data_IF_085317638064
#
_entry.id   IF_085317638064
#
_cell.length_a   1.000
_cell.length_b   1.000
_cell.length_c   1.000
_cell.angle_alpha   90.00
_cell.angle_beta   90.00
_cell.angle_gamma   90.00
#
_symmetry.space_group_name_H-M   'P 1'
#
loop_
_entity.id
_entity.type
_entity.pdbx_description
1 polymer ?
#
# COMPACT_ATOMS: atom_id res chain seq x y z
N UNK A 1 -30.08 15.55 26.22
CA UNK A 1 -30.67 15.57 25.35
C UNK A 1 -29.01 16.14 24.46
N UNK A 2 -28.80 15.12 23.72
CA UNK A 2 -27.43 15.64 23.01
C UNK A 2 -28.32 15.98 21.14
N UNK A 3 -28.17 17.79 21.52
CA UNK A 3 -28.21 17.83 20.61
C UNK A 3 -27.57 17.25 19.33
N UNK A 4 -28.53 16.75 17.97
CA UNK A 4 -27.17 16.12 16.77
C UNK A 4 -26.68 17.30 15.98
N UNK A 5 -25.76 17.34 16.39
CA UNK A 5 -25.31 18.79 15.51
C UNK A 5 -24.71 17.86 13.88
N UNK A 6 -25.69 18.34 13.44
CA UNK A 6 -25.66 17.81 11.96
C UNK A 6 -24.24 18.58 11.31
N UNK A 7 -23.16 17.81 11.19
CA UNK A 7 -22.22 18.38 10.18
C UNK A 7 -22.29 18.72 8.96
N UNK A 8 -23.59 19.57 8.26
CA UNK A 8 -23.55 19.90 7.02
C UNK A 8 -22.35 20.06 5.80
N UNK A 9 -21.32 20.68 6.55
CA UNK A 9 -20.11 21.43 5.81
C UNK A 9 -18.98 20.31 5.41
N UNK A 10 -19.25 18.92 6.45
CA UNK A 10 -18.61 17.96 6.02
C UNK A 10 -20.07 16.52 5.52
N UNK A 11 -20.63 16.87 4.43
CA UNK A 11 -20.65 15.54 3.59
C UNK A 11 -19.43 14.33 3.49
N UNK A 12 -19.86 13.77 4.42
CA UNK A 12 -18.81 12.59 3.50
C UNK A 12 -19.96 12.16 2.62
N UNK A 13 -20.21 12.23 1.74
CA UNK A 13 -21.11 11.74 0.72
C UNK A 13 -20.57 10.21 0.91
N UNK A 14 -21.74 9.33 0.80
CA UNK A 14 -21.56 7.94 0.54
C UNK A 14 -20.56 7.80 -0.84
N UNK A 15 -19.82 8.47 -0.93
CA UNK A 15 -18.94 8.33 -2.36
C UNK A 15 -18.39 7.07 -2.87
N UNK A 16 -18.97 6.00 -2.24
CA UNK A 16 -18.17 5.01 -2.73
C UNK A 16 -19.85 4.18 -3.02
N UNK A 17 -20.70 4.03 -3.90
CA UNK A 17 -21.77 3.65 -4.66
C UNK A 17 -21.12 2.62 -5.88
N UNK A 18 -19.87 2.71 -6.16
CA UNK A 18 -19.54 1.66 -7.27
C UNK A 18 -17.88 0.95 -7.09
N UNK A 19 -17.55 0.00 -7.37
CA UNK A 19 -16.13 -0.78 -6.66
C UNK A 19 -15.24 -0.02 -6.87
N UNK A 20 -14.32 0.36 -5.58
CA UNK A 20 -13.09 1.07 -5.45
C UNK A 20 -12.49 1.31 -7.48
N UNK A 21 -12.15 2.08 -7.47
CA UNK A 21 -11.18 2.36 -8.89
C UNK A 21 -9.69 3.14 -8.27
N UNK A 22 -8.36 2.25 -8.54
CA UNK A 22 -7.18 2.87 -8.00
C UNK A 22 -7.22 4.33 -8.63
N UNK A 23 -7.76 4.76 -10.07
CA UNK A 23 -7.69 6.31 -9.86
C UNK A 23 -9.34 6.75 -10.80
N UNK A 24 -9.69 7.62 -10.51
CA UNK A 24 -10.85 8.30 -10.85
C UNK A 24 -11.19 8.28 -12.70
N UNK A 25 -10.65 7.55 -13.10
CA UNK A 25 -11.03 7.68 -14.68
C UNK A 25 -12.32 7.11 -14.92
N UNK A 26 -13.20 7.35 -15.67
CA UNK A 26 -14.18 6.73 -16.73
C UNK A 26 -14.40 6.42 -17.98
N UNK A 27 -13.50 6.76 -18.63
CA UNK A 27 -13.13 6.74 -19.86
C UNK A 27 -11.51 5.66 -20.39
N UNK A 28 -12.00 4.45 -20.98
CA UNK A 28 -11.24 3.85 -21.90
C UNK A 28 -10.25 4.59 -22.03
N UNK A 29 -8.38 4.71 -21.96
CA UNK A 29 -7.57 5.56 -21.95
C UNK A 29 -7.18 4.69 -23.58
N UNK A 30 -6.71 6.30 -24.36
CA UNK A 30 -5.76 5.92 -25.38
C UNK A 30 -4.39 5.03 -25.53
N UNK A 31 -3.66 4.85 -24.77
CA UNK A 31 -2.65 3.65 -24.42
C UNK A 31 -4.08 2.39 -24.80
N UNK A 32 -4.87 2.63 -23.65
CA UNK A 32 -5.64 1.24 -23.87
C UNK A 32 -6.26 0.25 -25.27
N UNK A 33 -6.58 1.64 -25.73
CA UNK A 33 -7.44 1.57 -27.07
C UNK A 33 -6.22 1.29 -28.19
N UNK A 34 -4.76 1.84 -27.91
CA UNK A 34 -3.51 1.30 -28.54
C UNK A 34 -3.57 0.31 -28.87
N UNK A 35 -3.30 -0.72 -27.60
CA UNK A 35 -3.15 -1.62 -27.47
C UNK A 35 -3.80 -2.65 -27.98
N UNK A 36 -5.02 -2.21 -27.59
CA UNK A 36 -6.60 -3.49 -28.10
C UNK A 36 -6.21 -3.52 -29.90
N UNK A 37 -5.78 -2.36 -30.38
CA UNK A 37 -5.50 -2.65 -31.82
C UNK A 37 -4.75 -3.30 -32.21
N UNK A 38 -3.56 -3.71 -31.29
CA UNK A 38 -2.07 -4.18 -31.70
C UNK A 38 -1.88 -5.32 -30.42
N UNK A 39 -2.86 -5.85 -30.53
CA UNK A 39 -3.33 -7.12 -29.47
C UNK A 39 -2.20 -8.36 -29.61
N UNK A 40 -1.62 -8.88 -31.06
CA UNK A 40 -0.09 -9.46 -31.50
C UNK A 40 0.94 -9.19 -30.90
N UNK A 41 1.49 -7.96 -30.57
CA UNK A 41 2.56 -6.47 -30.78
C UNK A 41 2.59 -6.64 -29.03
N UNK A 42 1.37 -6.12 -28.18
CA UNK A 42 1.25 -6.13 -27.01
C UNK A 42 1.30 -7.11 -25.86
N UNK A 43 0.20 -8.02 -26.43
CA UNK A 43 0.23 -9.15 -25.66
C UNK A 43 1.45 -10.13 -25.76
N UNK A 44 2.63 -9.98 -27.04
CA UNK A 44 3.64 -10.51 -27.33
C UNK A 44 4.57 -10.26 -25.90
N UNK A 45 4.40 -8.70 -26.44
CA UNK A 45 5.55 -7.73 -25.65
C UNK A 45 5.35 -8.60 -23.77
N UNK A 46 3.47 -8.03 -23.53
CA UNK A 46 4.01 -8.74 -21.92
C UNK A 46 4.02 -9.94 -21.49
N UNK A 47 4.06 -10.89 -22.64
CA UNK A 47 4.41 -12.55 -22.26
C UNK A 47 6.06 -12.44 -22.05
N UNK A 48 6.48 -12.04 -22.97
CA UNK A 48 8.23 -11.49 -22.99
C UNK A 48 8.77 -11.02 -21.83
N UNK A 49 8.21 -9.84 -21.43
CA UNK A 49 8.21 -9.29 -20.02
C UNK A 49 7.92 -10.06 -18.88
N UNK A 50 7.03 -11.02 -18.63
CA UNK A 50 6.87 -11.97 -17.74
C UNK A 50 7.57 -13.01 -17.88
N UNK A 51 7.99 -13.73 -18.53
CA UNK A 51 9.23 -14.62 -18.79
C UNK A 51 10.47 -14.21 -18.05
N UNK A 52 10.99 -12.76 -18.57
CA UNK A 52 11.97 -11.92 -18.24
C UNK A 52 11.80 -11.37 -16.48
N UNK A 53 10.79 -11.48 -16.04
CA UNK A 53 10.62 -10.73 -14.86
C UNK A 53 10.64 -13.04 -13.88
N UNK A 54 10.17 -13.34 -14.13
CA UNK A 54 10.54 -15.11 -14.09
C UNK A 54 11.66 -15.58 -14.01
N UNK A 55 11.94 -15.36 -14.93
CA UNK A 55 13.72 -16.21 -14.65
C UNK A 55 14.23 -14.85 -13.46
N UNK A 56 14.24 -13.49 -14.04
CA UNK A 56 15.07 -12.93 -12.77
C UNK A 56 14.70 -13.43 -11.24
N UNK A 57 13.67 -13.58 -11.31
CA UNK A 57 13.23 -13.97 -9.64
C UNK A 57 13.73 -15.53 -9.17
N UNK A 58 13.68 -16.40 -10.61
CA UNK A 58 14.03 -17.92 -10.31
C UNK A 58 15.87 -17.71 -9.59
N UNK A 59 16.46 -16.92 -10.65
CA UNK A 59 17.50 -16.59 -10.53
C UNK A 59 18.09 -16.06 -8.86
N UNK A 60 16.70 -15.13 -8.96
CA UNK A 60 17.39 -14.24 -7.27
C UNK A 60 17.13 -15.34 -6.45
N UNK A 61 16.21 -16.08 -6.18
CA UNK A 61 16.15 -17.20 -5.25
C UNK A 61 16.88 -18.17 -5.65
N UNK A 62 17.15 -18.98 -6.23
CA UNK A 62 18.89 -19.42 -6.25
C UNK A 62 19.66 -19.07 -5.72
N UNK A 63 20.20 -17.80 -5.86
CA UNK A 63 21.22 -16.94 -5.15
C UNK A 63 21.24 -16.96 -3.89
N UNK A 64 19.65 -16.51 -3.86
CA UNK A 64 19.47 -16.34 -1.72
C UNK A 64 20.01 -18.37 -1.36
N UNK A 65 19.16 -19.64 -2.51
CA UNK A 65 19.85 -20.17 -1.58
C UNK A 65 20.90 -20.85 -1.13
N UNK A 66 22.18 -20.47 -2.63
CA UNK A 66 23.25 -20.78 -2.19
C UNK A 66 23.92 -20.19 -1.73
N UNK A 67 23.60 -18.85 -1.23
CA UNK A 67 24.00 -18.19 -0.02
C UNK A 67 23.94 -18.02 1.37
N UNK A 68 23.06 -19.22 1.39
CA UNK A 68 22.49 -19.05 2.87
C UNK A 68 21.90 -18.43 3.49
N UNK A 69 21.11 -17.57 2.81
CA UNK A 69 20.47 -16.32 3.23
C UNK A 69 19.14 -16.41 4.11
N UNK A 70 18.46 -16.12 5.29
CA UNK A 70 17.48 -16.32 5.49
C UNK A 70 16.30 -16.47 4.89
N UNK A 71 14.92 -17.11 5.94
CA UNK A 71 14.11 -17.56 4.52
C UNK A 71 13.24 -16.49 4.40
N UNK A 72 12.70 -16.39 3.55
CA UNK A 72 11.61 -14.83 3.64
C UNK A 72 10.51 -15.93 2.15
N UNK A 73 9.44 -15.27 2.52
CA UNK A 73 8.30 -15.04 2.20
C UNK A 73 8.02 -15.06 0.95
N UNK A 74 7.58 -15.80 0.34
CA UNK A 74 7.56 -16.66 -1.37
C UNK A 74 6.70 -15.75 -2.33
N UNK A 75 6.44 -14.61 -2.09
CA UNK A 75 5.78 -13.73 -2.86
C UNK A 75 6.68 -12.83 -3.54
N UNK A 76 6.66 -12.39 -5.07
CA UNK A 76 7.28 -11.63 -5.84
C UNK A 76 6.66 -10.07 -5.69
N UNK A 77 7.61 -9.18 -5.16
CA UNK A 77 7.07 -7.74 -5.75
C UNK A 77 6.95 -7.05 -7.29
N UNK A 78 6.00 -6.70 -7.90
CA UNK A 78 6.21 -6.24 -9.33
C UNK A 78 5.35 -5.15 -9.45
N UNK A 79 6.20 -4.04 -9.75
CA UNK A 79 6.22 -2.51 -10.33
C UNK A 79 5.24 -2.56 -11.75
N UNK A 80 3.63 -2.49 -11.93
CA UNK A 80 2.88 -2.25 -13.17
C UNK A 80 2.89 -0.53 -13.25
N UNK A 81 2.91 -0.54 -14.40
CA UNK A 81 1.37 0.49 -15.03
C UNK A 81 1.01 0.01 -15.80
N UNK A 82 -0.34 1.01 -15.64
CA UNK A 82 -1.60 0.12 -16.30
C UNK A 82 -2.45 1.77 -16.07
N UNK A 83 -3.49 1.16 -16.78
CA UNK A 83 -4.80 2.21 -17.08
C UNK A 83 -5.15 2.85 -15.59
N UNK A 84 -5.47 3.96 -15.19
CA UNK A 84 -5.54 4.33 -14.24
C UNK A 84 -7.29 4.52 -14.15
N UNK A 85 -8.13 3.87 -15.02
CA UNK A 85 -9.34 3.38 -14.89
C UNK A 85 -9.53 1.89 -14.50
N UNK A 86 -8.68 1.26 -13.38
CA UNK A 86 -8.23 0.02 -13.39
C UNK A 86 -9.30 -0.09 -11.86
N UNK A 87 -10.03 -0.77 -11.77
CA UNK A 87 -10.58 -1.52 -10.38
C UNK A 87 -9.83 -2.69 -10.00
N UNK A 88 -9.47 -2.39 -8.56
CA UNK A 88 -8.59 -3.62 -8.01
C UNK A 88 -9.24 -5.12 -8.36
N UNK A 89 -10.24 -5.53 -8.58
CA UNK A 89 -10.30 -6.77 -9.37
C UNK A 89 -9.92 -7.20 -10.70
N UNK A 90 -9.44 -6.24 -11.08
CA UNK A 90 -8.82 -6.83 -12.49
C UNK A 90 -7.54 -7.03 -12.24
N UNK A 91 -6.69 -6.56 -11.34
CA UNK A 91 -5.84 -6.76 -10.52
C UNK A 91 -5.44 -8.21 -10.16
N UNK A 92 -6.33 -8.73 -9.03
CA UNK A 92 -6.64 -10.00 -8.73
C UNK A 92 -7.22 -10.81 -9.96
N UNK A 93 -7.55 -10.46 -11.08
CA UNK A 93 -8.00 -11.47 -12.08
C UNK A 93 -6.92 -11.78 -13.06
N UNK A 94 -5.71 -10.84 -12.77
CA UNK A 94 -4.71 -11.54 -13.13
C UNK A 94 -3.68 -12.27 -11.96
N UNK A 95 -3.82 -12.49 -11.27
CA UNK A 95 -2.98 -13.18 -10.05
C UNK A 95 -2.13 -12.44 -9.56
N UNK A 96 -2.51 -11.36 -9.45
CA UNK A 96 -2.29 -9.98 -8.29
C UNK A 96 -2.60 -9.57 -6.75
N UNK A 97 -1.87 -9.90 -6.04
CA UNK A 97 -2.08 -9.28 -4.76
C UNK A 97 -1.98 -7.74 -5.18
N UNK A 98 -2.96 -6.70 -4.22
CA UNK A 98 -2.24 -5.14 -4.46
C UNK A 98 -1.62 -5.24 -3.41
N UNK A 99 -0.45 -4.26 -3.22
CA UNK A 99 0.47 -3.79 -2.44
C UNK A 99 0.43 -1.93 -2.07
N UNK A 100 0.57 -1.30 -2.98
CA UNK A 100 0.23 -0.56 -3.06
C UNK A 100 0.28 0.33 -3.98
N UNK A 101 -0.81 1.47 -4.19
CA UNK A 101 -0.62 2.59 -5.19
C UNK A 101 0.08 3.41 -5.05
N UNK A 102 0.86 4.09 -5.80
CA UNK A 102 2.13 4.75 -5.73
C UNK A 102 1.72 6.22 -5.93
N UNK A 103 1.37 6.16 -7.06
CA UNK A 103 1.04 7.50 -8.29
C UNK A 103 0.56 7.00 -9.31
N UNK A 104 -0.37 7.85 -9.86
CA UNK A 104 -1.65 7.61 -10.98
C UNK A 104 -1.28 6.91 -11.96
N UNK A 105 -1.32 5.36 -12.63
CA UNK A 105 -1.38 4.29 -13.39
C UNK A 105 -0.09 3.62 -12.81
N UNK A 106 0.51 4.06 -11.53
CA UNK A 106 1.90 2.83 -10.93
C UNK A 106 1.36 2.56 -9.83
N UNK A 107 1.27 0.95 -9.65
CA UNK A 107 1.46 0.27 -8.37
C UNK A 107 2.10 -0.95 -8.50
N UNK A 108 2.36 -1.02 -7.19
CA UNK A 108 2.87 -2.35 -6.67
C UNK A 108 1.93 -3.43 -6.55
N UNK A 109 2.49 -4.55 -6.93
CA UNK A 109 1.65 -5.78 -6.86
C UNK A 109 2.62 -7.01 -6.12
N UNK A 110 1.66 -7.97 -5.79
CA UNK A 110 2.68 -9.19 -5.01
C UNK A 110 1.71 -10.35 -5.63
N UNK A 111 2.73 -11.20 -5.98
CA UNK A 111 2.34 -13.07 -6.84
C UNK A 111 3.25 -13.91 -5.72
N UNK A 112 2.26 -15.17 -5.57
CA UNK A 112 3.58 -16.17 -5.47
C UNK A 112 3.45 -17.36 -7.00
N UNK A 113 2.75 -16.72 -7.30
CA UNK A 113 3.14 -17.38 -8.96
C UNK A 113 4.18 -16.92 -9.76
N UNK A 114 5.53 -17.25 -9.29
CA UNK A 114 6.94 -17.15 -9.96
C UNK A 114 6.58 -16.76 -11.69
N UNK A 115 5.84 -17.92 -12.26
CA UNK A 115 5.71 -18.15 -13.61
C UNK A 115 5.16 -17.20 -14.43
N UNK A 116 4.29 -16.49 -12.89
CA UNK A 116 3.08 -15.58 -13.90
C UNK A 116 1.92 -16.13 -15.12
N UNK A 117 2.06 -17.29 -14.07
CA UNK A 117 1.04 -18.05 -15.39
C UNK A 117 -0.40 -17.59 -15.54
N UNK A 118 -0.91 -17.31 -14.65
CA UNK A 118 -2.17 -16.36 -14.57
C UNK A 118 -2.33 -15.72 -15.77
N UNK A 119 -1.38 -14.34 -15.65
CA UNK A 119 -1.13 -13.52 -16.90
C UNK A 119 -0.67 -13.81 -18.13
N UNK A 120 0.39 -14.60 -18.28
CA UNK A 120 0.93 -15.23 -19.46
C UNK A 120 -0.32 -16.26 -20.22
N UNK A 121 -1.36 -16.69 -19.50
CA UNK A 121 -2.71 -17.31 -20.14
C UNK A 121 -3.30 -15.79 -20.45
N UNK A 122 -3.85 -15.65 -19.46
CA UNK A 122 -4.64 -13.90 -19.92
C UNK A 122 -4.22 -13.11 -21.15
N UNK A 123 -2.57 -13.17 -21.67
CA UNK A 123 -1.96 -12.62 -22.89
C UNK A 123 -2.23 -13.25 -24.07
N UNK A 124 -2.44 -14.77 -23.79
CA UNK A 124 -2.76 -15.71 -24.89
C UNK A 124 -4.26 -15.91 -25.56
N UNK A 125 -4.78 -15.60 -24.72
CA UNK A 125 -6.47 -15.01 -24.51
C UNK A 125 -6.67 -14.03 -25.35
N UNK A 126 -5.46 -12.70 -24.87
CA UNK A 126 -5.76 -11.72 -25.58
C UNK A 126 -5.45 -11.36 -26.60
N UNK A 127 -4.12 -12.14 -27.20
CA UNK A 127 -3.56 -12.35 -28.48
C UNK A 127 -4.84 -13.15 -29.50
N UNK A 128 -5.51 -14.40 -29.18
CA UNK A 128 -6.32 -15.17 -29.96
C UNK A 128 -7.30 -14.61 -29.91
N UNK A 129 -8.00 -13.35 -29.46
CA UNK A 129 -9.46 -12.52 -29.01
C UNK A 129 -10.39 -13.66 -29.19
N UNK A 130 -10.36 -14.57 -28.06
CA UNK A 130 -11.08 -15.45 -27.75
C UNK A 130 -12.52 -15.29 -27.28
N UNK A 131 -12.15 -14.30 -26.38
CA UNK A 131 -13.48 -13.65 -25.94
C UNK A 131 -13.61 -11.73 -25.93
N UNK A 132 -14.66 -11.26 -25.84
CA UNK A 132 -15.05 -9.73 -25.38
C UNK A 132 -14.28 -9.37 -24.61
N UNK A 133 -14.55 -10.23 -23.54
CA UNK A 133 -13.60 -10.04 -21.87
C UNK A 133 -11.85 -10.27 -22.24
N UNK A 134 -11.41 -10.85 -23.16
CA UNK A 134 -10.08 -10.79 -22.75
C UNK A 134 -8.57 -9.78 -22.93
N UNK A 135 -9.79 -8.62 -23.12
CA UNK A 135 -9.06 -7.40 -23.38
C UNK A 135 -8.30 -6.69 -22.10
N UNK A 136 -8.02 -7.63 -20.82
CA UNK A 136 -7.62 -7.66 -19.56
C UNK A 136 -5.84 -7.05 -19.96
N UNK A 137 -5.34 -7.56 -20.56
CA UNK A 137 -3.59 -7.46 -20.90
C UNK A 137 -3.41 -5.73 -21.31
N UNK A 138 -4.42 -5.09 -22.51
CA UNK A 138 -4.64 -4.33 -23.28
C UNK A 138 -4.05 -2.78 -21.88
N UNK A 139 -4.85 -3.37 -20.32
CA UNK A 139 -4.54 -2.42 -19.66
C UNK A 139 -3.51 -2.43 -18.40
N UNK A 140 -2.55 -3.05 -18.56
CA UNK A 140 -1.29 -3.43 -18.23
C UNK A 140 -0.30 -2.91 -18.96
N UNK A 141 0.13 -1.60 -18.76
CA UNK A 141 0.95 -1.37 -19.82
C UNK A 141 2.56 -1.42 -19.59
N UNK A 142 3.00 -1.54 -18.83
CA UNK A 142 3.95 -2.23 -18.40
C UNK A 142 4.09 -2.95 -17.47
N UNK A 143 5.09 -3.85 -16.89
CA UNK A 143 6.18 -4.54 -16.00
C UNK A 143 7.18 -4.01 -16.22
N UNK A 144 7.09 -3.33 -14.88
CA UNK A 144 8.77 -2.62 -14.77
C UNK A 144 10.15 -3.11 -14.26
N UNK A 145 11.04 -2.73 -13.95
CA UNK A 145 12.25 -3.45 -13.86
C UNK A 145 12.06 -3.04 -12.27
N UNK A 146 12.69 -3.97 -11.28
CA UNK A 146 13.08 -3.68 -10.24
C UNK A 146 13.41 -2.55 -9.24
N UNK A 147 14.45 -1.79 -10.39
CA UNK A 147 15.22 -0.28 -10.05
C UNK A 147 14.03 0.62 -9.77
N UNK A 148 13.10 0.40 -10.93
CA UNK A 148 11.83 1.42 -10.96
C UNK A 148 10.97 1.45 -9.67
N UNK A 149 10.63 0.04 -9.05
CA UNK A 149 10.41 0.06 -7.91
C UNK A 149 11.16 0.57 -6.76
N UNK A 150 12.09 0.10 -6.33
CA UNK A 150 13.12 0.65 -5.71
C UNK A 150 13.50 2.15 -5.69
N UNK A 151 13.28 2.73 -6.59
CA UNK A 151 13.02 4.00 -6.79
C UNK A 151 11.73 4.86 -6.18
N UNK A 152 11.00 4.24 -5.88
CA UNK A 152 9.04 4.63 -5.48
C UNK A 152 8.96 3.88 -4.13
N UNK A 153 9.59 3.19 -3.57
CA UNK A 153 9.33 2.48 -1.99
C UNK A 153 10.29 3.09 -0.73
N UNK A 154 12.14 3.60 -1.49
CA UNK A 154 12.62 4.45 -0.83
C UNK A 154 12.59 5.53 -1.11
N UNK A 155 12.45 6.56 0.58
CA UNK A 155 12.63 7.65 0.51
C UNK A 155 13.37 8.69 -0.36
N UNK A 156 13.56 9.35 -0.78
CA UNK A 156 14.34 9.95 -2.01
C UNK A 156 15.96 10.16 -1.28
N UNK A 157 16.26 10.61 0.21
CA UNK A 157 17.46 10.62 0.68
C UNK A 157 18.28 9.36 0.69
N UNK A 158 17.21 8.08 1.31
CA UNK A 158 17.53 6.74 1.28
C UNK A 158 17.81 6.01 -0.06
N UNK A 159 17.21 6.85 -0.95
CA UNK A 159 17.92 6.03 -2.47
C UNK A 159 18.61 6.74 -3.15
N UNK A 160 19.25 8.09 -2.84
CA UNK A 160 20.54 8.89 -3.28
C UNK A 160 21.73 8.16 -2.74
N UNK A 161 21.59 7.25 -1.28
CA UNK A 161 22.73 6.57 -0.46
C UNK A 161 22.42 5.06 -0.54
N UNK A 162 21.47 4.66 -1.91
CA UNK A 162 21.34 3.50 -1.88
C UNK A 162 22.73 2.42 -2.05
N UNK A 163 23.39 3.11 -3.07
CA UNK A 163 24.59 2.18 -3.22
C UNK A 163 25.60 2.47 -2.59
N UNK A 164 25.64 3.65 -1.77
CA UNK A 164 26.64 3.74 -0.36
C UNK A 164 26.73 3.27 0.68
N UNK A 165 25.41 2.16 0.85
CA UNK A 165 25.27 1.64 2.12
C UNK A 165 26.00 0.83 2.41
N UNK A 166 26.57 0.44 3.51
CA UNK A 166 27.87 -0.74 4.30
C UNK A 166 27.18 -1.59 4.65
N UNK A 167 27.10 -2.69 4.22
CA UNK A 167 26.30 -4.30 4.66
C UNK A 167 26.52 -4.55 5.95
N UNK A 168 27.92 -4.29 6.55
CA UNK A 168 28.27 -4.21 8.55
C UNK A 168 28.01 -2.89 9.45
N UNK A 169 27.12 -1.87 8.95
CA UNK A 169 26.88 -0.98 9.82
C UNK A 169 25.46 -0.90 9.81
N UNK A 170 24.91 -0.52 10.77
CA UNK A 170 23.76 -1.12 11.87
C UNK A 170 22.76 0.36 11.37
N UNK A 171 21.81 0.49 10.74
CA UNK A 171 21.10 1.28 10.57
C UNK A 171 19.50 1.51 11.21
N UNK A 172 18.92 2.56 11.70
CA UNK A 172 17.32 2.63 12.13
C UNK A 172 16.50 3.16 11.07
N UNK A 173 15.52 2.04 10.58
CA UNK A 173 14.77 2.17 9.40
C UNK A 173 13.17 2.10 9.84
N UNK A 174 12.60 2.99 9.28
CA UNK A 174 10.93 2.86 9.49
C UNK A 174 10.54 2.17 7.64
N UNK A 175 9.57 1.11 7.97
CA UNK A 175 9.33 0.30 6.83
C UNK A 175 7.84 -0.01 7.31
N UNK A 176 6.90 0.22 5.81
CA UNK A 176 5.69 0.40 5.94
C UNK A 176 5.07 -1.23 4.95
N UNK A 177 4.87 -1.92 5.54
CA UNK A 177 4.07 -2.91 4.61
C UNK A 177 2.60 -3.60 4.85
N UNK A 178 2.01 -3.85 3.63
CA UNK A 178 0.57 -3.96 3.19
C UNK A 178 0.33 -5.35 3.88
N UNK A 179 -0.92 -4.94 4.04
CA UNK A 179 -1.89 -6.01 4.56
C UNK A 179 -3.10 -6.55 3.88
N UNK A 180 -3.27 -5.57 2.98
CA UNK A 180 -4.42 -5.73 1.80
C UNK A 180 -4.66 -7.09 1.49
N UNK A 181 -4.21 -7.67 1.00
CA UNK A 181 -4.13 -8.94 0.68
C UNK A 181 -5.09 -9.44 -0.40
N UNK A 182 -5.90 -10.53 -0.55
CA UNK A 182 -6.91 -10.75 -1.79
C UNK A 182 -8.40 -10.61 -1.44
N UNK A 183 -8.40 -9.77 0.18
CA UNK A 183 -9.50 -10.27 0.68
C UNK A 183 -10.45 -8.81 0.01
N UNK A 184 -12.06 -8.68 -0.48
CA UNK A 184 -12.61 -7.56 -0.32
C UNK A 184 -13.65 -7.51 0.45
N UNK A 185 -13.46 -6.27 1.15
CA UNK A 185 -14.68 -5.90 2.38
C UNK A 185 -16.08 -6.20 1.46
N UNK A 186 -16.98 -6.63 1.69
CA UNK A 186 -18.16 -6.47 1.42
C UNK A 186 -19.05 -5.41 1.83
N UNK A 187 -19.46 -5.05 -0.06
CA UNK A 187 -20.45 -3.90 0.47
C UNK A 187 -21.86 -4.14 1.76
N UNK A 188 -22.11 -2.97 2.67
CA UNK A 188 -23.30 -3.06 3.60
C UNK A 188 -24.45 -3.03 2.29
N UNK A 189 -25.64 -3.40 2.51
CA UNK A 189 -26.44 -3.59 1.49
C UNK A 189 -27.43 -2.17 2.00
N UNK A 190 -28.12 -2.01 0.91
CA UNK A 190 -28.59 -0.61 1.08
C UNK A 190 -29.98 -0.89 1.16
N UNK A 191 -31.28 -0.17 1.87
CA UNK A 191 -32.71 -0.88 2.35
C UNK A 191 -32.99 -0.42 0.82
N UNK A 192 -34.00 -0.97 0.26
CA UNK A 192 -34.98 -1.31 -0.70
C UNK A 192 -36.27 0.18 -0.49
N UNK A 193 -36.53 0.40 -1.18
CA UNK A 193 -38.03 1.37 -1.12
C UNK A 193 -39.58 0.23 -0.06
N UNK A 194 -39.25 -0.51 -1.06
CA UNK A 194 -40.61 -1.69 -0.77
C UNK A 194 -40.25 -3.01 -0.11
N UNK A 195 -38.56 -2.75 0.49
CA UNK A 195 -38.26 -3.44 1.72
C UNK A 195 -38.90 -4.01 2.90
N UNK A 196 -39.22 -4.81 3.51
CA UNK A 196 -39.55 -5.42 5.25
C UNK A 196 -38.71 -5.11 5.81
N UNK A 197 -38.80 -4.82 7.29
CA UNK A 197 -37.78 -4.79 8.41
C UNK A 197 -37.13 -6.14 8.22
N UNK A 198 -38.01 -7.50 8.32
CA UNK A 198 -37.34 -8.75 8.55
C UNK A 198 -36.22 -8.90 6.81
N UNK A 199 -36.65 -8.67 6.13
CA UNK A 199 -36.17 -9.07 4.94
C UNK A 199 -34.58 -8.12 5.12
N UNK A 200 -34.77 -6.73 5.32
CA UNK A 200 -33.35 -6.41 5.29
C UNK A 200 -32.14 -6.47 6.80
N UNK A 201 -33.14 -6.89 7.71
CA UNK A 201 -32.44 -7.29 9.25
C UNK A 201 -31.50 -8.49 8.83
N UNK A 202 -32.18 -9.82 7.76
CA UNK A 202 -31.66 -10.69 7.37
C UNK A 202 -30.45 -10.59 6.31
N UNK A 203 -30.69 -9.25 5.61
CA UNK A 203 -29.46 -9.14 4.55
C UNK A 203 -28.43 -8.34 5.44
N UNK A 204 -28.65 -7.86 6.31
CA UNK A 204 -27.67 -6.94 6.84
C UNK A 204 -26.94 -7.89 8.36
N UNK A 205 -27.78 -8.58 8.74
CA UNK A 205 -26.82 -9.60 9.12
C UNK A 205 -25.73 -10.60 8.44
N UNK A 206 -26.43 -10.74 7.45
CA UNK A 206 -25.17 -11.78 6.17
C UNK A 206 -24.07 -11.04 5.89
N UNK A 207 -24.41 -9.63 5.72
CA UNK A 207 -23.09 -8.96 5.41
C UNK A 207 -22.61 -8.28 6.73
N UNK A 208 -23.02 -8.65 8.24
CA UNK A 208 -22.21 -8.44 9.22
C UNK A 208 -21.63 -9.80 9.37
N UNK A 209 -21.96 -10.88 9.32
CA UNK A 209 -21.37 -12.25 9.15
C UNK A 209 -19.48 -11.63 8.20
N UNK A 210 -20.17 -11.61 7.25
CA UNK A 210 -18.90 -12.14 6.42
C UNK A 210 -17.91 -10.37 5.93
N UNK A 211 -18.47 -9.22 6.92
CA UNK A 211 -18.10 -8.18 6.86
C UNK A 211 -16.53 -8.70 8.15
N UNK A 212 -17.48 -9.44 8.83
CA UNK A 212 -16.42 -9.72 10.42
C UNK A 212 -15.16 -10.96 9.87
N UNK A 213 -15.56 -11.55 8.75
CA UNK A 213 -15.24 -12.68 8.45
C UNK A 213 -13.97 -12.18 7.98
N UNK A 214 -13.99 -11.31 7.15
CA UNK A 214 -13.50 -10.45 5.78
C UNK A 214 -12.28 -9.82 6.79
N UNK A 215 -12.51 -8.74 8.14
CA UNK A 215 -11.77 -8.35 8.78
C UNK A 215 -10.72 -9.78 9.56
N UNK A 216 -11.12 -10.62 10.25
CA UNK A 216 -10.70 -11.91 10.42
C UNK A 216 -9.33 -11.85 9.87
N UNK A 217 -9.66 -12.68 8.50
CA UNK A 217 -8.83 -12.71 7.41
C UNK A 217 -7.96 -12.03 6.88
N UNK A 218 -8.29 -10.24 6.93
CA UNK A 218 -7.09 -9.35 7.05
C UNK A 218 -6.27 -9.05 8.71
N UNK A 219 -6.28 -9.42 9.46
CA UNK A 219 -6.24 -9.76 10.95
C UNK A 219 -5.03 -10.73 10.94
N UNK A 220 -5.22 -12.01 10.58
CA UNK A 220 -4.23 -13.00 10.19
C UNK A 220 -3.03 -12.95 9.02
N UNK A 221 -3.80 -11.93 7.71
CA UNK A 221 -2.30 -11.59 6.87
C UNK A 221 -1.55 -11.03 7.72
N UNK A 222 -1.84 -9.85 8.33
CA UNK A 222 -1.41 -8.85 9.22
C UNK A 222 -0.10 -9.47 10.11
N UNK A 223 -1.07 -10.48 11.43
CA UNK A 223 -0.06 -11.51 12.02
C UNK A 223 1.02 -12.03 11.28
N UNK A 224 0.85 -12.65 10.09
CA UNK A 224 1.54 -13.76 9.33
C UNK A 224 2.76 -12.96 8.95
N UNK A 225 2.62 -11.75 8.34
CA UNK A 225 3.61 -10.61 8.06
C UNK A 225 4.14 -9.80 9.19
N UNK A 226 3.87 -9.82 9.62
CA UNK A 226 4.47 -9.35 11.53
C UNK A 226 5.53 -9.74 11.78
N UNK A 227 4.84 -11.37 12.05
CA UNK A 227 5.63 -12.52 12.33
C UNK A 227 7.04 -12.77 11.24
N UNK A 228 6.62 -12.67 10.20
CA UNK A 228 7.70 -12.94 8.79
C UNK A 228 8.30 -11.77 8.98
N UNK A 229 8.60 -10.30 9.29
CA UNK A 229 9.40 -9.40 9.47
C UNK A 229 10.35 -9.74 10.69
N UNK A 230 9.75 -9.90 11.97
CA UNK A 230 10.43 -10.25 13.20
C UNK A 230 11.20 -11.88 12.62
N UNK A 231 10.95 -12.82 12.53
CA UNK A 231 11.28 -13.80 12.52
C UNK A 231 12.89 -13.31 11.36
N UNK A 232 12.91 -12.85 9.94
CA UNK A 232 13.65 -12.45 9.29
C UNK A 232 14.72 -11.20 9.65
N UNK A 233 14.07 -10.43 10.78
CA UNK A 233 15.08 -9.21 11.26
C UNK A 233 15.90 -10.06 12.05
N UNK A 234 15.30 -10.63 12.75
CA UNK A 234 16.01 -11.91 13.63
C UNK A 234 17.00 -12.81 13.63
N UNK A 235 17.13 -13.43 12.54
CA UNK A 235 17.80 -14.27 11.62
C UNK A 235 19.04 -13.38 11.02
N UNK A 236 18.76 -11.84 10.66
CA UNK A 236 20.00 -11.05 10.57
C UNK A 236 20.88 -10.46 12.11
N UNK A 237 20.23 -10.76 13.26
CA UNK A 237 20.51 -10.32 14.36
C UNK A 237 20.13 -8.81 14.47
N UNK A 238 19.43 -8.33 13.93
CA UNK A 238 18.60 -6.67 14.08
C UNK A 238 17.43 -7.12 14.93
N UNK A 239 16.75 -5.67 14.88
CA UNK A 239 15.78 -5.73 16.10
C UNK A 239 14.78 -4.58 15.76
N UNK A 240 13.23 -5.31 15.72
CA UNK A 240 11.93 -4.34 16.04
C UNK A 240 12.22 -3.13 17.00
N UNK A 241 12.48 -1.81 16.78
CA UNK A 241 12.49 -1.12 18.13
C UNK A 241 11.53 -0.72 18.76
N UNK A 242 12.00 -0.96 20.60
CA UNK A 242 10.94 -0.69 21.55
C UNK A 242 10.85 0.61 22.16
N UNK A 243 9.60 1.06 22.23
CA UNK A 243 9.65 2.10 23.93
C UNK A 243 10.47 1.59 24.79
N UNK A 244 9.99 2.94 25.55
CA UNK A 244 10.69 2.57 27.20
C UNK A 244 10.00 1.57 27.98
N UNK A 245 8.71 1.42 27.70
CA UNK A 245 7.77 0.43 28.42
C UNK A 245 7.86 -1.02 27.61
N UNK A 246 8.27 -1.23 27.01
CA UNK A 246 8.77 -2.38 26.02
C UNK A 246 7.41 -2.64 24.79
N UNK A 247 6.83 -1.46 24.13
CA UNK A 247 5.58 -1.55 23.19
C UNK A 247 6.41 -1.31 21.86
N UNK A 248 6.61 -2.38 21.12
CA UNK A 248 6.95 -2.36 19.89
C UNK A 248 6.73 -0.79 19.05
N UNK A 249 7.60 -0.35 18.16
CA UNK A 249 7.41 0.89 17.86
C UNK A 249 6.61 0.67 16.18
N UNK A 250 5.53 0.31 16.56
CA UNK A 250 4.65 0.04 15.34
C UNK A 250 3.55 1.12 15.59
N UNK A 251 2.93 0.81 13.43
CA UNK A 251 1.65 1.89 13.45
C UNK A 251 0.43 0.77 13.05
N UNK A 252 -0.64 0.92 13.40
CA UNK A 252 -1.41 -0.25 12.96
C UNK A 252 -2.23 0.43 12.52
N UNK A 253 -2.46 0.47 10.65
CA UNK A 253 -3.94 0.83 9.75
C UNK A 253 -4.37 -0.56 9.40
N UNK A 254 -5.56 -0.26 9.20
CA UNK A 254 -6.76 -1.52 8.46
C UNK A 254 -6.07 -2.16 7.62
N UNK A 255 -5.05 -1.63 6.66
CA UNK A 255 -4.53 -2.53 5.40
C UNK A 255 -3.00 -2.65 5.31
N UNK A 256 -2.43 -2.14 6.79
CA UNK A 256 -1.44 -1.93 6.52
C UNK A 256 -0.20 -1.70 8.53
N UNK A 257 1.17 -1.95 8.11
CA UNK A 257 1.51 -1.53 9.54
C UNK A 257 2.79 -1.09 8.97
N UNK A 258 3.33 -0.01 10.22
CA UNK A 258 5.01 0.06 9.97
C UNK A 258 5.17 0.08 11.19
N UNK A 259 6.76 -0.44 11.13
CA UNK A 259 7.76 -0.74 11.72
C UNK A 259 8.87 -0.19 11.83
N UNK A 260 9.22 0.33 12.86
CA UNK A 260 10.94 0.91 12.92
C UNK A 260 12.09 -0.39 13.74
N UNK A 261 12.91 -0.43 12.58
CA UNK A 261 13.96 -1.58 12.66
C UNK A 261 15.40 -1.29 12.80
N UNK A 262 15.84 -2.00 13.54
CA UNK A 262 17.13 -1.90 13.68
C UNK A 262 18.34 -2.91 13.31
N UNK A 263 18.60 -2.11 11.87
CA UNK A 263 19.06 -3.57 11.40
C UNK A 263 20.03 -3.57 10.64
N UNK A 264 21.07 -4.58 9.89
CA UNK A 264 22.22 -3.98 9.47
C UNK A 264 22.32 -3.59 8.42
N UNK A 265 23.11 -2.81 6.96
CA UNK A 265 22.52 -2.90 6.00
C UNK A 265 22.07 -3.80 5.07
N UNK A 266 23.26 -4.88 4.87
CA UNK A 266 23.01 -6.69 4.73
C UNK A 266 21.40 -6.75 4.74
N UNK A 267 20.69 -6.93 6.04
CA UNK A 267 19.22 -6.94 6.27
C UNK A 267 18.73 -6.24 5.67
N UNK A 268 18.77 -4.90 5.65
CA UNK A 268 18.16 -3.35 4.45
C UNK A 268 18.24 -4.07 3.56
N UNK A 269 19.32 -4.84 2.67
CA UNK A 269 18.98 -5.00 1.60
C UNK A 269 18.50 -6.15 1.16
N UNK A 270 18.16 -6.89 1.87
CA UNK A 270 17.86 -8.36 1.65
C UNK A 270 16.14 -8.19 2.06
N UNK A 271 16.06 -7.48 2.74
CA UNK A 271 14.43 -7.33 3.18
C UNK A 271 13.74 -6.48 1.85
N UNK A 272 14.43 -5.14 1.70
CA UNK A 272 13.91 -4.72 0.76
C UNK A 272 14.13 -4.79 -1.15
N UNK A 273 14.79 -5.89 -0.90
CA UNK A 273 14.65 -6.22 -2.42
C UNK A 273 14.22 -7.33 -2.85
N UNK A 274 13.49 -8.09 -1.28
CA UNK A 274 13.16 -9.85 -1.30
C UNK A 274 11.76 -9.61 -0.81
N UNK A 275 11.06 -9.09 0.16
CA UNK A 275 10.43 -9.00 0.40
C UNK A 275 9.18 -8.45 0.13
N UNK A 276 8.09 -9.07 -0.37
CA UNK A 276 7.32 -8.07 -1.90
C UNK A 276 6.33 -7.72 -0.87
N UNK A 277 5.79 -7.27 0.07
CA UNK A 277 4.81 -6.89 0.65
C UNK A 277 5.32 -5.27 1.22
N UNK A 278 6.45 -5.19 0.87
CA UNK A 278 6.98 -3.37 1.43
C UNK A 278 6.84 -2.68 0.83
N UNK A 279 5.96 -1.09 1.12
CA UNK A 279 5.59 -0.04 0.07
C UNK A 279 6.35 1.09 -0.13
N UNK A 280 7.48 1.01 1.28
CA UNK A 280 8.06 2.25 1.89
C UNK A 280 9.29 2.09 2.89
N UNK A 281 10.34 2.55 2.57
CA UNK A 281 11.19 2.93 2.96
C UNK A 281 11.69 3.98 3.80
N UNK A 282 12.22 4.22 5.01
CA UNK A 282 12.88 5.46 5.11
C UNK A 282 13.71 5.49 5.93
N UNK A 283 14.46 6.32 6.29
CA UNK A 283 16.07 6.38 7.34
C UNK A 283 14.87 7.01 8.39
N UNK A 284 14.94 6.47 9.87
CA UNK A 284 13.89 7.13 10.82
C UNK A 284 14.28 8.49 11.12
N UNK A 285 13.43 8.94 11.61
CA UNK A 285 13.47 10.84 11.60
C UNK A 285 14.24 10.44 13.10
N UNK A 286 15.34 11.39 13.43
CA UNK A 286 15.81 11.75 14.89
C UNK A 286 15.31 12.80 15.32
N UNK A 287 14.13 13.24 16.17
CA UNK A 287 13.64 14.13 16.39
C UNK A 287 14.73 15.16 17.48
N UNK A 288 16.21 15.43 16.88
CA UNK A 288 16.78 16.00 18.49
C UNK A 288 15.81 17.31 18.83
N UNK A 289 15.25 16.74 20.05
CA UNK A 289 14.67 18.08 20.81
C UNK A 289 16.05 18.97 21.08
N UNK A 290 16.51 19.09 20.50
CA UNK A 290 17.21 20.46 20.48
C UNK A 290 16.34 21.81 21.56
N UNK A 291 17.45 22.03 22.81
CA UNK A 291 17.04 22.95 23.57
C UNK A 291 16.26 24.19 23.07
N UNK A 292 15.31 23.75 22.03
CA UNK A 292 14.66 25.17 21.86
C UNK A 292 13.03 25.23 22.68
N UNK A 293 13.12 24.18 23.29
CA UNK A 293 11.74 23.83 24.61
C UNK A 293 12.08 25.59 25.48
N UNK A 294 13.12 25.71 26.05
CA UNK A 294 13.77 27.25 26.64
C UNK A 294 13.20 28.52 26.00
N UNK A 295 13.20 28.05 24.67
CA UNK A 295 13.08 29.77 23.57
C UNK A 295 11.35 29.49 23.35
N UNK A 296 11.05 28.78 23.29
CA UNK A 296 9.29 28.77 22.88
C UNK A 296 8.31 30.25 23.50
N UNK A 297 8.52 30.11 24.59
CA UNK A 297 8.25 31.34 25.36
C UNK A 297 8.28 32.59 24.57
N UNK A 298 9.58 32.84 24.31
CA UNK A 298 9.89 34.36 23.62
C UNK A 298 9.12 34.62 22.35
N UNK A 299 9.13 33.71 21.55
CA UNK A 299 8.88 33.30 20.54
C UNK A 299 7.02 33.84 20.55
N UNK A 300 6.72 33.58 21.22
CA UNK A 300 5.20 33.23 21.36
C UNK A 300 4.36 34.53 22.06
N UNK A 301 5.14 34.97 22.43
CA UNK A 301 5.15 36.57 23.26
C UNK A 301 4.84 37.63 21.96
N UNK A 302 5.13 37.63 21.12
CA UNK A 302 5.50 38.79 19.60
C UNK A 302 4.41 38.39 18.59
N UNK A 303 3.64 37.49 18.71
CA UNK A 303 2.41 36.99 17.57
C UNK A 303 1.59 37.92 18.38
N UNK A 304 1.08 38.87 17.44
CA UNK A 304 -0.23 39.57 17.62
C UNK A 304 -1.27 38.88 16.66
N UNK A 305 -2.40 37.84 17.45
CA UNK A 305 -3.26 37.33 16.25
C UNK A 305 -4.76 37.98 16.31
N UNK A 306 -4.93 38.63 15.19
CA UNK A 306 -5.74 39.56 14.67
C UNK A 306 -7.38 38.47 14.85
N UNK A 307 -8.18 39.02 15.01
CA UNK A 307 -9.56 38.21 15.16
C UNK A 307 -10.16 38.08 13.17
N UNK A 308 -10.08 36.91 13.10
CA UNK A 308 -10.34 36.75 11.31
C UNK A 308 -11.67 37.61 10.85
N UNK A 309 -11.88 38.31 9.55
CA UNK A 309 -12.74 39.20 9.11
C UNK A 309 -13.53 38.17 9.03
N UNK A 310 -15.16 38.84 8.63
CA UNK A 310 -16.31 37.71 8.88
C UNK A 310 -16.43 36.55 7.61
N UNK A 311 -15.44 37.10 6.60
CA UNK A 311 -15.62 36.14 5.37
C UNK A 311 -14.10 35.12 5.48
N UNK A 312 -13.33 34.95 6.46
CA UNK A 312 -12.70 34.02 6.69
C UNK A 312 -12.62 33.10 6.52
N UNK A 313 -12.44 31.85 5.49
CA UNK A 313 -12.37 30.57 5.78
C UNK A 313 -12.21 29.45 6.87
N UNK A 314 -12.71 28.80 6.95
CA UNK A 314 -13.40 28.04 8.48
C UNK A 314 -12.07 27.17 8.33
N UNK A 315 -11.31 26.92 8.85
CA UNK A 315 -9.83 25.61 8.61
C UNK A 315 -10.41 25.18 9.49
N UNK A 316 -10.28 23.46 9.34
CA UNK A 316 -10.25 22.10 10.12
C UNK A 316 -8.81 21.73 9.88
N UNK A 317 -8.34 21.38 10.93
CA UNK A 317 -6.77 20.87 11.33
C UNK A 317 -7.19 19.81 12.12
N UNK A 318 -6.85 18.71 11.54
CA UNK A 318 -7.34 17.13 11.98
C UNK A 318 -5.82 16.55 11.76
N UNK A 319 -5.07 16.74 13.67
CA UNK A 319 -3.91 16.62 14.15
C UNK A 319 -4.12 15.25 15.17
N UNK A 320 -2.89 14.61 15.48
CA UNK A 320 -3.31 13.39 16.65
C UNK A 320 -2.94 14.51 18.02
N UNK A 321 -2.36 14.95 17.76
CA UNK A 321 -1.95 16.00 19.05
C UNK A 321 -1.76 17.53 18.70
N UNK A 322 -3.04 18.01 19.29
CA UNK A 322 -3.33 19.46 19.93
C UNK A 322 -3.01 19.62 21.09
N UNK A 323 -1.95 20.43 21.58
CA UNK A 323 -1.50 20.80 23.09
C UNK A 323 -2.75 21.75 23.43
N UNK A 324 -4.20 20.91 24.49
CA UNK A 324 -5.22 21.66 24.66
C UNK A 324 -5.06 22.80 25.76
N UNK A 325 -4.03 23.29 26.13
CA UNK A 325 -3.31 23.70 27.18
C UNK A 325 -2.89 25.26 26.38
N UNK A 326 -2.87 25.01 25.69
CA UNK A 326 -2.30 26.40 24.58
C UNK A 326 -3.02 27.44 24.63
N UNK A 327 -2.29 28.59 24.67
CA UNK A 327 -2.98 30.08 25.31
C UNK A 327 -3.78 30.50 24.10
N UNK A 328 -3.48 30.22 22.91
CA UNK A 328 -4.56 30.29 21.84
C UNK A 328 -5.50 29.67 21.10
N UNK A 329 -5.52 28.24 22.04
CA UNK A 329 -6.63 27.43 21.57
C UNK A 329 -8.16 27.28 22.69
N UNK A 330 -7.42 28.61 23.76
CA UNK A 330 -8.35 27.97 25.10
C UNK A 330 -9.86 29.50 24.71
#
# INVERSE_FOLDING_TARGET
MVENRDFTHLPLPLLFQGKPKLHGGSTISAQTKRNTSNRIIHGGYVKRRSAELSRFWKERRAERLENTLPEIETGIPILLEIDPSVEIDFLRGLGFEIVCEIEEGFIIVATEDIDLSVLNKKADDFIANITARCNSPAKVYALCEDGDRLKRILSKELYEKWATILQDEVYIMDIGVSCCGNIELPKRPKRKDDETDEHYNVREQRWTEKFNAAYMAWDEIKMKREEAIERFVSDYNGEIMQLADGTLVTTDLPDSFSARLKISGKCLFDLVLNFAYIFEVSEAETIVMGDALENRDSLTEKAQIEAPIQSAPIVCVMDSGIQEEHKYLA
#
